data_IF_849943144807
#
_entry.id   IF_849943144807
#
_cell.length_a   1.000
_cell.length_b   1.000
_cell.length_c   1.000
_cell.angle_alpha   90.00
_cell.angle_beta   90.00
_cell.angle_gamma   90.00
#
_symmetry.space_group_name_H-M   'P 1'
#
loop_
_entity.id
_entity.type
_entity.pdbx_description
1 polymer ?
#
# COMPACT_ATOMS: atom_id res chain seq x y z
N UNK A 1 36.21 -4.18 -10.13
CA UNK A 1 34.70 -4.12 -9.53
C UNK A 1 34.18 -4.22 -10.48
N UNK A 2 32.74 -5.45 -10.39
CA UNK A 2 31.94 -5.63 -11.87
C UNK A 2 30.96 -4.95 -11.99
N UNK A 3 31.69 -4.10 -13.19
CA UNK A 3 30.69 -3.16 -14.41
C UNK A 3 29.38 -3.05 -13.95
N UNK A 4 28.75 -4.53 -14.32
CA UNK A 4 27.21 -4.88 -14.76
C UNK A 4 27.14 -4.90 -12.33
N UNK A 5 27.50 -5.08 -11.94
CA UNK A 5 26.60 -5.30 -10.19
C UNK A 5 26.80 -3.47 -10.35
N UNK A 6 27.43 -2.73 -10.75
CA UNK A 6 27.77 -1.13 -9.93
C UNK A 6 26.52 -0.33 -11.57
N UNK A 7 26.44 -1.40 -12.26
CA UNK A 7 24.97 -0.47 -13.00
C UNK A 7 23.58 -1.36 -12.86
N UNK A 8 23.36 -2.09 -12.33
CA UNK A 8 22.37 -2.83 -11.53
C UNK A 8 21.77 -1.80 -10.33
N UNK A 9 23.09 -1.52 -9.35
CA UNK A 9 23.13 -0.47 -8.08
C UNK A 9 21.99 0.74 -8.38
N UNK A 10 23.07 1.08 -9.69
CA UNK A 10 22.61 2.59 -9.98
C UNK A 10 20.93 2.57 -10.71
N UNK A 11 20.82 1.38 -11.53
CA UNK A 11 19.25 0.95 -12.12
C UNK A 11 18.23 1.17 -10.85
N UNK A 12 18.83 0.21 -9.58
CA UNK A 12 17.62 -0.15 -8.87
C UNK A 12 17.58 1.75 -7.68
N UNK A 13 18.61 2.35 -7.80
CA UNK A 13 18.40 3.28 -6.90
C UNK A 13 17.58 4.31 -7.50
N UNK A 14 17.85 4.73 -9.12
CA UNK A 14 16.79 4.94 -9.71
C UNK A 14 15.06 5.24 -9.76
N UNK A 15 15.23 3.56 -9.62
CA UNK A 15 14.21 2.94 -9.37
C UNK A 15 13.26 3.06 -8.29
N UNK A 16 14.16 2.76 -7.27
CA UNK A 16 14.03 3.08 -5.60
C UNK A 16 13.53 5.38 -5.74
N UNK A 17 14.45 5.83 -6.70
CA UNK A 17 13.90 7.31 -6.39
C UNK A 17 12.40 7.40 -6.88
N UNK A 18 12.52 6.85 -8.14
CA UNK A 18 11.09 6.71 -8.87
C UNK A 18 9.83 6.28 -8.00
N UNK A 19 9.95 5.18 -7.03
CA UNK A 19 8.71 4.95 -6.56
C UNK A 19 8.39 5.89 -5.53
N UNK A 20 9.53 6.68 -4.97
CA UNK A 20 8.94 8.04 -3.96
C UNK A 20 8.40 8.85 -4.48
N UNK A 21 8.41 9.39 -5.94
CA UNK A 21 7.93 10.31 -6.72
C UNK A 21 6.41 9.71 -6.57
N UNK A 22 5.90 8.60 -7.96
CA UNK A 22 5.03 7.69 -7.36
C UNK A 22 4.23 7.49 -5.63
N UNK A 23 4.49 7.71 -4.63
CA UNK A 23 4.57 7.85 -3.44
C UNK A 23 4.14 9.32 -2.81
N UNK A 24 4.73 10.11 -3.63
CA UNK A 24 4.30 11.33 -3.06
C UNK A 24 3.03 12.06 -3.82
N UNK A 25 3.05 11.24 -5.51
CA UNK A 25 1.95 11.72 -6.14
C UNK A 25 0.58 10.89 -5.54
N UNK A 26 0.57 9.98 -5.06
CA UNK A 26 -0.66 9.30 -4.26
C UNK A 26 -0.99 9.72 -2.68
N UNK A 27 0.04 10.44 -2.12
CA UNK A 27 0.09 11.26 -0.60
C UNK A 27 -0.79 12.57 -1.29
N UNK A 28 0.28 13.02 -2.21
CA UNK A 28 -0.50 14.30 -2.35
C UNK A 28 -2.24 14.35 -3.00
N UNK A 29 -2.27 13.72 -3.56
CA UNK A 29 -4.04 13.01 -4.24
C UNK A 29 -4.47 13.50 -3.09
N UNK A 30 -4.44 12.74 -2.17
CA UNK A 30 -5.43 12.90 -0.96
C UNK A 30 -5.40 14.42 -0.04
N UNK A 31 -4.42 15.14 -0.50
CA UNK A 31 -4.86 16.80 0.10
C UNK A 31 -5.84 17.65 -0.39
N UNK A 32 -6.73 18.28 0.07
CA UNK A 32 -7.37 19.01 -0.76
C UNK A 32 -6.81 20.44 -1.36
N UNK A 33 -7.76 20.55 -2.40
CA UNK A 33 -6.91 22.04 -2.96
C UNK A 33 -6.87 23.07 -2.10
N UNK A 34 -6.15 23.66 -1.97
CA UNK A 34 -6.26 24.99 -0.81
C UNK A 34 -5.76 25.67 -1.94
N UNK A 35 -6.38 27.21 -1.81
CA UNK A 35 -6.34 28.49 -2.41
C UNK A 35 -4.81 28.96 -1.75
N UNK A 36 -4.65 29.33 -0.99
CA UNK A 36 -3.91 29.89 0.01
C UNK A 36 -2.43 29.89 -0.49
N UNK A 37 -1.99 28.43 -0.82
CA UNK A 37 -0.58 28.24 -0.53
C UNK A 37 -0.44 27.26 -2.30
N UNK A 38 0.27 28.17 -2.96
CA UNK A 38 -0.04 27.87 -4.87
C UNK A 38 1.09 26.81 -5.11
N UNK A 39 1.98 26.27 -4.01
CA UNK A 39 3.00 25.60 -4.13
C UNK A 39 2.35 24.26 -4.88
N UNK A 40 1.43 23.22 -3.51
CA UNK A 40 0.67 22.41 -3.11
C UNK A 40 0.46 22.26 -5.25
N UNK A 41 -0.73 22.95 -5.68
CA UNK A 41 -1.13 22.66 -7.30
C UNK A 41 -0.23 22.43 -8.24
N UNK A 42 1.28 23.05 -8.01
CA UNK A 42 2.49 23.03 -9.05
C UNK A 42 3.22 21.90 -8.62
N UNK A 43 3.53 21.18 -7.04
CA UNK A 43 3.64 20.28 -7.32
C UNK A 43 3.27 19.04 -7.67
N UNK A 44 2.13 19.07 -7.45
CA UNK A 44 0.60 18.29 -8.28
C UNK A 44 1.21 18.08 -9.60
N UNK A 45 1.06 19.16 -9.89
CA UNK A 45 1.04 19.36 -11.88
C UNK A 45 2.52 18.29 -12.50
N UNK A 46 3.32 18.52 -11.68
CA UNK A 46 4.98 17.97 -11.72
C UNK A 46 4.72 16.58 -11.54
N UNK A 47 4.51 16.15 -10.39
CA UNK A 47 4.48 14.84 -10.06
C UNK A 47 3.06 13.94 -11.18
N UNK A 48 2.18 14.57 -11.53
CA UNK A 48 1.12 13.81 -12.38
C UNK A 48 2.37 13.84 -14.03
N UNK A 49 2.62 15.17 -14.45
CA UNK A 49 3.48 14.79 -15.65
C UNK A 49 4.60 13.99 -15.70
N UNK A 50 5.28 13.59 -14.81
CA UNK A 50 6.15 12.34 -14.26
C UNK A 50 5.65 11.14 -14.51
N UNK A 51 4.01 10.92 -13.53
CA UNK A 51 3.70 9.22 -13.43
C UNK A 51 2.81 9.16 -14.47
N UNK A 52 1.54 10.17 -15.21
CA UNK A 52 1.26 9.83 -16.23
C UNK A 52 1.28 9.02 -17.27
N UNK A 53 2.27 9.52 -17.65
CA UNK A 53 2.80 8.17 -18.90
C UNK A 53 2.93 6.82 -18.39
N UNK A 54 3.32 6.69 -17.35
CA UNK A 54 3.27 5.53 -16.39
C UNK A 54 2.02 4.66 -16.29
N UNK A 55 1.41 5.54 -15.80
CA UNK A 55 -0.27 5.31 -15.48
C UNK A 55 -0.80 4.87 -16.44
N UNK A 56 -0.97 6.08 -17.08
CA UNK A 56 -1.82 5.64 -18.56
C UNK A 56 -1.73 4.54 -19.38
N UNK A 57 0.17 4.12 -19.08
CA UNK A 57 0.56 2.47 -19.82
C UNK A 57 -0.43 0.89 -19.07
N UNK A 58 -0.07 1.48 -17.54
CA UNK A 58 -1.18 0.62 -16.76
C UNK A 58 -2.66 0.37 -17.06
N UNK A 59 -3.13 2.34 -17.02
CA UNK A 59 -4.54 2.13 -17.33
C UNK A 59 -5.00 1.09 -18.67
N UNK A 60 -4.50 1.64 -19.79
CA UNK A 60 -4.38 0.67 -20.99
C UNK A 60 -4.42 -0.58 -20.97
N UNK A 61 -2.99 -0.87 -20.56
CA UNK A 61 -2.59 -2.27 -20.72
C UNK A 61 -3.85 -3.42 -19.71
N UNK A 62 -4.43 -2.96 -18.30
CA UNK A 62 -4.88 -3.82 -17.61
C UNK A 62 -6.24 -3.68 -17.40
N UNK A 63 -6.71 -2.63 -18.07
CA UNK A 63 -8.32 -1.90 -18.15
C UNK A 63 -8.50 -1.43 -17.01
N UNK A 64 -7.64 -1.06 -16.53
CA UNK A 64 -7.75 0.15 -14.99
C UNK A 64 -8.16 1.32 -14.61
N UNK A 65 -9.31 1.68 -16.08
CA UNK A 65 -9.74 2.79 -16.20
C UNK A 65 -11.25 3.00 -14.79
N UNK A 66 -11.78 3.85 -14.33
CA UNK A 66 -12.27 4.50 -13.45
C UNK A 66 -13.84 3.81 -13.81
N UNK A 67 -14.15 3.67 -14.97
CA UNK A 67 -15.18 2.31 -15.31
C UNK A 67 -15.24 1.32 -15.20
N UNK A 68 -14.17 0.66 -15.15
CA UNK A 68 -14.32 -0.49 -14.83
C UNK A 68 -13.97 -1.09 -13.25
N UNK A 69 -13.61 0.07 -12.57
CA UNK A 69 -13.12 -0.56 -10.84
C UNK A 69 -13.37 1.16 -10.54
N UNK A 70 -14.23 1.24 -9.90
CA UNK A 70 -14.22 2.24 -8.75
C UNK A 70 -12.78 3.35 -8.43
N UNK A 71 -11.60 2.58 -8.32
CA UNK A 71 -10.85 3.11 -7.75
C UNK A 71 -8.95 3.04 -8.67
N UNK A 72 -8.73 4.08 -8.72
CA UNK A 72 -7.27 4.16 -10.21
C UNK A 72 -6.41 3.06 -9.18
N UNK A 73 -6.55 2.09 -10.18
CA UNK A 73 -5.38 1.05 -9.17
C UNK A 73 -3.70 1.16 -10.56
N UNK A 74 -3.73 1.81 -10.86
CA UNK A 74 -2.60 2.07 -11.83
C UNK A 74 -1.31 2.56 -11.15
N UNK A 75 -1.41 3.53 -9.94
CA UNK A 75 -0.60 3.67 -8.73
C UNK A 75 0.19 2.54 -8.44
N UNK A 76 -0.86 1.91 -8.02
CA UNK A 76 -0.65 0.49 -7.34
C UNK A 76 0.40 -0.19 -8.13
N UNK A 77 0.07 -0.83 -9.64
CA UNK A 77 0.42 -1.89 -10.39
C UNK A 77 1.41 -1.42 -10.93
N UNK A 78 1.59 0.28 -11.15
CA UNK A 78 3.08 0.43 -11.06
C UNK A 78 4.05 0.29 -9.96
N UNK A 79 3.64 0.78 -9.28
CA UNK A 79 4.85 0.27 -8.03
C UNK A 79 4.92 -0.96 -7.57
N UNK A 80 4.40 -1.88 -8.26
CA UNK A 80 4.53 -3.35 -8.26
C UNK A 80 5.40 -4.02 -9.26
N UNK A 81 5.13 -3.44 -10.49
CA UNK A 81 6.02 -3.27 -11.41
C UNK A 81 7.68 -3.05 -11.34
N UNK A 82 7.74 -1.60 -10.94
CA UNK A 82 9.05 -1.80 -10.95
C UNK A 82 9.52 -1.97 -10.07
N UNK A 83 8.69 -2.43 -8.23
CA UNK A 83 9.35 -3.13 -7.39
C UNK A 83 9.76 -4.71 -8.11
N UNK A 84 9.69 -5.33 -8.41
CA UNK A 84 9.38 -6.30 -9.58
C UNK A 84 10.75 -6.48 -9.97
N UNK A 85 10.49 -5.20 -11.28
CA UNK A 85 12.10 -5.31 -11.88
C UNK A 85 13.21 -4.75 -11.06
N UNK A 86 12.97 -4.01 -9.82
CA UNK A 86 14.37 -3.83 -9.18
C UNK A 86 14.48 -5.20 -8.33
N UNK A 87 13.79 -6.12 -8.03
CA UNK A 87 14.51 -6.82 -7.83
C UNK A 87 15.06 -7.86 -7.98
N UNK A 88 14.63 -8.27 -9.03
CA UNK A 88 15.15 -9.08 -10.66
C UNK A 88 16.52 -8.53 -10.98
N UNK A 89 16.54 -7.17 -11.26
CA UNK A 89 17.80 -6.80 -11.58
C UNK A 89 18.84 -7.31 -10.52
N UNK A 90 18.11 -6.89 -9.22
CA UNK A 90 19.14 -6.93 -8.29
C UNK A 90 19.64 -8.27 -7.58
N UNK A 91 18.98 -9.21 -8.26
CA UNK A 91 19.50 -10.45 -7.93
C UNK A 91 20.08 -11.36 -9.04
N UNK A 92 19.57 -10.78 -10.16
CA UNK A 92 20.32 -11.28 -11.48
C UNK A 92 21.63 -10.73 -12.13
N UNK A 93 21.87 -10.25 -11.61
CA UNK A 93 23.19 -9.56 -11.23
C UNK A 93 23.88 -9.82 -10.32
N UNK A 94 23.69 -10.63 -9.10
CA UNK A 94 24.46 -10.97 -8.38
C UNK A 94 25.16 -12.86 -9.10
N UNK A 95 24.33 -12.98 -10.32
CA UNK A 95 24.86 -14.55 -10.68
C UNK A 95 23.73 -15.43 -9.72
N UNK A 96 22.53 -15.29 -9.16
CA UNK A 96 21.72 -16.31 -8.45
C UNK A 96 21.06 -17.50 -9.36
N UNK A 97 20.68 -18.30 -8.48
CA UNK A 97 20.52 -19.56 -9.90
C UNK A 97 18.83 -18.86 -10.05
N UNK A 98 18.17 -18.96 -11.43
CA UNK A 98 16.87 -19.22 -11.61
C UNK A 98 15.67 -19.12 -10.34
N UNK A 99 15.83 -20.64 -10.40
CA UNK A 99 15.11 -21.05 -9.19
C UNK A 99 15.32 -20.17 -7.52
N UNK A 100 16.54 -19.63 -7.21
CA UNK A 100 16.19 -18.92 -6.47
C UNK A 100 15.69 -17.39 -6.40
N UNK A 101 16.38 -16.88 -7.37
CA UNK A 101 15.77 -15.68 -7.87
C UNK A 101 14.17 -15.53 -8.28
N UNK A 102 12.82 -16.51 -8.58
CA UNK A 102 11.79 -16.62 -8.89
C UNK A 102 11.32 -16.82 -6.89
N UNK A 103 11.49 -17.67 -6.36
CA UNK A 103 11.24 -17.79 -5.15
C UNK A 103 11.47 -16.41 -4.28
N UNK A 104 13.06 -15.74 -4.32
CA UNK A 104 12.92 -14.45 -3.91
C UNK A 104 12.38 -13.61 -4.00
N UNK A 105 11.78 -13.69 -5.55
CA UNK A 105 10.90 -12.53 -6.22
C UNK A 105 9.48 -13.01 -5.64
N UNK A 106 8.81 -14.19 -5.64
CA UNK A 106 7.31 -14.32 -4.87
C UNK A 106 7.69 -13.85 -3.41
N UNK A 107 8.35 -14.78 -2.92
CA UNK A 107 8.44 -14.34 -1.20
C UNK A 107 8.09 -12.75 -0.92
N UNK A 108 9.42 -11.72 -1.63
CA UNK A 108 9.63 -10.35 -1.10
C UNK A 108 8.40 -9.73 -2.16
N UNK A 109 7.51 -9.78 -2.98
CA UNK A 109 6.59 -9.49 -3.66
C UNK A 109 5.30 -9.55 -2.35
N UNK A 110 5.17 -10.70 -2.38
CA UNK A 110 4.20 -11.38 -1.15
C UNK A 110 4.50 -9.94 -0.22
N UNK A 111 5.72 -10.20 0.40
CA UNK A 111 6.00 -9.23 1.91
C UNK A 111 6.11 -7.78 1.50
N UNK A 112 5.97 -7.21 0.49
CA UNK A 112 5.45 -5.95 0.27
C UNK A 112 4.83 -5.54 -0.09
N UNK A 113 3.51 -6.29 -0.87
CA UNK A 113 1.72 -6.50 -0.35
C UNK A 113 1.38 -5.94 0.56
N UNK A 114 2.44 -7.13 1.89
CA UNK A 114 1.30 -7.53 2.91
C UNK A 114 1.80 -5.92 3.85
N UNK A 115 2.67 -5.70 3.69
CA UNK A 115 3.54 -4.40 4.40
C UNK A 115 2.55 -3.09 3.54
N UNK A 116 2.03 -2.91 2.62
CA UNK A 116 1.34 -2.63 1.71
C UNK A 116 -0.27 -2.51 2.37
N UNK A 117 -1.05 -3.47 2.74
CA UNK A 117 -1.83 -3.72 3.30
C UNK A 117 -2.40 -3.84 4.33
N UNK A 118 -0.96 -4.08 5.63
CA UNK A 118 -0.60 -3.57 6.57
C UNK A 118 -0.61 -2.01 6.76
N UNK A 119 -0.16 -0.91 6.30
CA UNK A 119 -0.37 0.11 6.32
C UNK A 119 -1.68 0.69 6.58
N UNK A 120 -2.19 -0.08 5.24
CA UNK A 120 -3.74 0.48 5.21
C UNK A 120 -4.89 0.35 6.00
N UNK A 121 -4.14 -1.22 6.70
CA UNK A 121 -5.60 -1.58 7.92
C UNK A 121 -5.22 -0.93 9.32
N UNK A 122 -3.91 0.22 9.11
CA UNK A 122 -2.82 0.50 10.35
C UNK A 122 -3.32 2.09 10.66
N UNK A 123 -4.28 2.35 9.19
CA UNK A 123 -4.80 3.83 9.14
C UNK A 123 -6.08 3.71 9.72
N UNK A 124 -6.54 2.25 9.34
CA UNK A 124 -8.34 1.88 9.47
C UNK A 124 -8.40 1.93 10.77
N UNK A 125 -7.53 1.16 11.53
CA UNK A 125 -7.38 0.84 12.98
C UNK A 125 -7.21 2.11 13.79
N UNK A 126 -6.52 2.93 13.43
CA UNK A 126 -6.22 4.89 13.87
C UNK A 126 -7.59 5.19 13.94
N UNK A 127 -8.04 5.32 12.74
CA UNK A 127 -9.06 6.18 12.51
C UNK A 127 -10.43 5.48 13.43
N UNK A 128 -10.62 4.41 13.66
CA UNK A 128 -11.87 3.39 14.62
C UNK A 128 -11.52 3.74 15.89
N UNK A 129 -10.17 3.93 16.15
CA UNK A 129 -9.83 4.10 17.76
C UNK A 129 -10.24 6.15 17.79
N UNK A 130 -9.47 6.68 16.89
CA UNK A 130 -10.38 8.24 16.88
C UNK A 130 -11.32 8.72 16.64
N UNK A 131 -12.52 7.76 16.15
CA UNK A 131 -13.70 7.44 16.28
C UNK A 131 -14.47 7.58 17.00
N UNK A 132 -13.80 6.50 18.16
CA UNK A 132 -14.51 5.68 19.31
C UNK A 132 -13.65 6.83 20.63
N UNK A 133 -12.66 7.59 20.59
CA UNK A 133 -12.23 7.81 21.79
C UNK A 133 -12.13 9.70 21.53
N UNK A 134 -12.17 10.31 20.52
CA UNK A 134 -11.78 11.39 20.07
C UNK A 134 -13.13 11.61 18.77
N UNK A 135 -14.64 11.82 19.32
CA UNK A 135 -15.37 11.51 18.03
C UNK A 135 -15.97 13.42 18.01
N UNK A 136 -15.63 14.33 18.49
CA UNK A 136 -15.48 15.63 18.53
C UNK A 136 -14.29 16.17 17.85
N UNK A 137 -13.02 15.33 17.62
CA UNK A 137 -12.04 15.80 17.04
C UNK A 137 -12.45 15.71 15.61
N UNK A 138 -11.84 16.92 14.68
CA UNK A 138 -12.03 16.76 13.65
C UNK A 138 -11.33 15.55 12.56
N UNK A 139 -10.16 14.52 13.18
CA UNK A 139 -9.98 13.57 12.62
C UNK A 139 -11.09 12.94 12.44
N UNK A 140 -11.52 12.56 13.56
CA UNK A 140 -12.40 11.45 13.42
C UNK A 140 -13.67 11.93 12.46
N UNK A 141 -13.89 12.76 11.96
CA UNK A 141 -14.86 12.89 10.85
C UNK A 141 -14.51 12.92 9.31
N UNK A 142 -13.21 12.92 9.59
CA UNK A 142 -12.48 12.00 7.99
C UNK A 142 -12.89 10.80 7.75
N UNK A 143 -13.79 10.96 6.76
CA UNK A 143 -13.85 9.68 5.37
C UNK A 143 -13.02 9.66 4.66
N UNK A 144 -12.40 8.40 4.66
CA UNK A 144 -11.79 7.77 3.53
C UNK A 144 -12.39 6.86 2.68
N UNK A 145 -13.28 7.11 1.24
CA UNK A 145 -13.74 6.39 0.69
C UNK A 145 -13.26 5.19 -0.20
N UNK A 146 -12.16 5.27 -0.62
CA UNK A 146 -11.18 4.15 -0.41
C UNK A 146 -10.52 3.40 0.33
N UNK A 147 -10.53 3.93 1.70
CA UNK A 147 -9.97 2.88 2.46
C UNK A 147 -11.44 1.90 3.25
N UNK A 148 -12.02 2.19 3.11
CA UNK A 148 -13.20 1.71 3.40
C UNK A 148 -13.54 0.44 2.68
N UNK A 149 -13.65 0.83 1.25
CA UNK A 149 -13.47 -0.20 -0.03
C UNK A 149 -12.61 -1.48 -0.22
N UNK A 150 -11.45 -0.95 0.56
CA UNK A 150 -10.11 -1.90 0.19
C UNK A 150 -10.41 -2.83 1.78
N UNK A 151 -10.75 -2.12 2.95
CA UNK A 151 -11.27 -2.81 4.35
C UNK A 151 -12.56 -3.79 4.35
N UNK A 152 -13.51 -3.09 4.00
CA UNK A 152 -14.58 -3.58 4.39
C UNK A 152 -14.82 -5.12 3.77
N UNK A 153 -14.59 -5.79 2.56
CA UNK A 153 -14.79 -6.74 2.37
C UNK A 153 -14.08 -7.98 3.54
N UNK A 154 -12.46 -7.64 3.68
CA UNK A 154 -12.13 -8.43 5.20
C UNK A 154 -12.38 -7.76 6.42
N UNK A 155 -13.08 -7.06 6.68
CA UNK A 155 -13.62 -7.07 8.03
C UNK A 155 -14.38 -7.43 8.22
N UNK A 156 -15.86 -7.59 7.32
CA UNK A 156 -16.87 -8.49 6.99
C UNK A 156 -16.55 -9.67 7.21
N UNK A 157 -15.70 -10.67 6.72
CA UNK A 157 -14.95 -11.64 6.51
C UNK A 157 -15.04 -12.18 7.87
N UNK A 158 -14.44 -11.70 8.35
CA UNK A 158 -13.74 -11.69 9.96
C UNK A 158 -15.42 -11.52 10.82
N UNK A 159 -16.23 -10.47 10.61
CA UNK A 159 -17.36 -10.79 11.26
C UNK A 159 -18.39 -11.73 10.78
N UNK A 160 -18.19 -12.06 9.64
CA UNK A 160 -18.83 -13.68 9.59
C UNK A 160 -17.96 -14.57 10.49
N UNK A 161 -16.82 -14.88 10.15
CA UNK A 161 -16.11 -15.85 10.56
C UNK A 161 -16.14 -16.07 12.19
N UNK A 162 -15.99 -15.37 12.91
CA UNK A 162 -16.02 -14.93 14.41
C UNK A 162 -17.90 -14.79 15.12
N UNK A 163 -18.09 -15.03 14.06
CA UNK A 163 -19.87 -14.86 14.19
C UNK A 163 -20.44 -13.25 15.15
N UNK A 164 -19.57 -12.40 15.43
CA UNK A 164 -19.16 -11.86 16.11
C UNK A 164 -19.53 -10.05 15.35
N UNK A 165 -20.41 -8.97 15.73
CA UNK A 165 -19.76 -7.62 15.51
C UNK A 165 -18.58 -6.78 15.38
N UNK A 166 -17.59 -7.48 16.32
CA UNK A 166 -16.41 -7.12 16.64
C UNK A 166 -16.40 -5.68 17.26
N UNK A 167 -17.25 -5.31 17.97
CA UNK A 167 -17.68 -4.04 18.58
C UNK A 167 -17.77 -4.20 19.92
N UNK A 168 -16.13 -3.32 20.30
CA UNK A 168 -15.81 -3.44 21.61
C UNK A 168 -16.93 -1.95 22.32
N UNK A 169 -18.10 -2.43 23.75
CA UNK A 169 -18.49 -1.02 23.54
C UNK A 169 -17.99 -0.59 25.21
N UNK A 170 -17.78 0.81 25.36
CA UNK A 170 -16.93 1.66 26.64
C UNK A 170 -18.01 2.16 26.97
N UNK A 171 -18.28 2.32 28.38
CA UNK A 171 -19.57 3.01 29.33
C UNK A 171 -19.22 4.54 28.92
N UNK A 172 -17.85 4.70 29.18
CA UNK A 172 -17.44 6.03 28.89
C UNK A 172 -17.55 6.96 27.81
N UNK A 173 -17.99 6.54 26.19
CA UNK A 173 -17.48 6.67 25.08
C UNK A 173 -18.67 6.55 23.68
N UNK A 174 -19.39 7.47 23.57
CA UNK A 174 -20.15 7.40 22.83
C UNK A 174 -20.63 6.16 21.27
N UNK A 175 -19.33 6.01 20.93
CA UNK A 175 -18.94 5.41 19.85
C UNK A 175 -18.44 4.02 19.94
N UNK A 176 -18.96 2.76 19.76
CA UNK A 176 -17.91 1.25 19.78
C UNK A 176 -16.79 1.32 19.24
N UNK A 177 -15.64 1.07 20.00
CA UNK A 177 -14.42 0.17 19.10
C UNK A 177 -14.49 -0.26 18.01
N UNK A 178 -14.50 -0.88 16.54
CA UNK A 178 -14.46 -1.35 15.71
C UNK A 178 -13.12 -2.01 16.23
N UNK A 179 -12.98 -3.85 16.47
CA UNK A 179 -12.04 -4.49 16.64
C UNK A 179 -11.37 -5.07 15.76
N UNK A 180 -12.30 -5.10 14.30
CA UNK A 180 -12.07 -5.87 13.61
C UNK A 180 -10.63 -5.53 13.04
N UNK A 181 -9.97 -4.58 12.05
CA UNK A 181 -8.36 -3.97 12.26
C UNK A 181 -7.67 -4.35 13.12
N UNK A 182 -7.77 -4.47 14.62
CA UNK A 182 -6.82 -5.09 14.93
C UNK A 182 -6.31 -6.46 14.71
N UNK A 183 -7.45 -7.29 15.03
CA UNK A 183 -7.49 -8.69 14.34
C UNK A 183 -6.35 -8.66 13.23
N UNK A 184 -7.06 -8.15 12.13
CA UNK A 184 -6.30 -8.06 10.48
C UNK A 184 -4.57 -8.06 11.35
N UNK A 185 -4.43 -6.84 11.50
CA UNK A 185 -3.23 -6.47 12.01
C UNK A 185 -2.29 -7.39 12.18
N UNK A 186 -3.05 -8.34 13.53
CA UNK A 186 -2.12 -9.11 14.24
C UNK A 186 -2.04 -10.56 13.37
N UNK A 187 -3.09 -11.03 12.36
CA UNK A 187 -2.97 -11.72 11.32
C UNK A 187 -1.49 -11.58 10.34
N UNK A 188 -1.95 -10.52 9.74
CA UNK A 188 -0.91 -9.89 8.89
C UNK A 188 0.66 -9.90 9.43
N UNK A 189 0.56 -9.76 10.77
CA UNK A 189 1.92 -9.15 11.72
C UNK A 189 2.46 -11.16 11.46
N UNK A 190 1.53 -11.92 12.17
CA UNK A 190 1.50 -14.03 12.00
C UNK A 190 2.30 -14.11 11.03
N UNK A 191 1.16 -13.94 9.32
CA UNK A 191 1.29 -14.12 8.53
C UNK A 191 2.37 -13.91 7.84
N UNK A 192 2.97 -12.87 7.96
CA UNK A 192 4.52 -12.01 7.66
C UNK A 192 5.47 -12.66 8.39
N UNK A 193 5.19 -12.86 9.44
CA UNK A 193 6.70 -13.88 10.11
C UNK A 193 6.55 -15.45 9.42
N UNK A 194 5.64 -15.92 9.46
CA UNK A 194 5.50 -17.14 8.67
C UNK A 194 5.99 -17.10 7.15
N UNK A 195 5.87 -16.03 6.65
CA UNK A 195 6.46 -15.63 5.40
C UNK A 195 8.02 -15.12 5.04
N UNK A 196 8.12 -14.81 6.17
CA UNK A 196 9.82 -14.39 6.38
C UNK A 196 11.00 -16.05 6.20
N UNK A 197 10.14 -16.65 7.45
CA UNK A 197 10.49 -17.93 7.93
C UNK A 197 10.61 -18.51 6.99
N UNK A 198 9.80 -18.72 6.16
CA UNK A 198 9.85 -19.58 5.15
C UNK A 198 10.57 -19.42 3.75
N UNK A 199 10.90 -17.71 3.84
CA UNK A 199 11.80 -17.44 2.57
C UNK A 199 13.26 -17.65 3.41
N UNK A 200 13.54 -17.81 5.31
CA UNK A 200 14.81 -17.91 5.27
C UNK A 200 15.11 -19.21 5.00
N UNK A 201 14.60 -20.19 5.12
CA UNK A 201 14.36 -21.88 4.79
C UNK A 201 14.80 -22.35 3.42
N UNK A 202 14.96 -21.38 2.34
CA UNK A 202 15.05 -21.66 0.91
C UNK A 202 16.43 -20.66 0.27
#
# INVERSE_FOLDING_TARGET
MNPILGLARMLDGILQLYLWVIFGEIIISWLPPTVDHPVLPKIKHILQGLTEPVFSFFRQTFHLDRYSIPVDLAPLAAILAIHVVRLFVGQASRGMSPISVLFGLVFSTLDFLLMIYFWIVAVAAFLAVMVCFFAYHPWAKISIPFLSKLTAPVFEFFRTLFKSDLHIRFSSYPNPLDAAPLLILLLIAVVRSLLLTLASSI
#
